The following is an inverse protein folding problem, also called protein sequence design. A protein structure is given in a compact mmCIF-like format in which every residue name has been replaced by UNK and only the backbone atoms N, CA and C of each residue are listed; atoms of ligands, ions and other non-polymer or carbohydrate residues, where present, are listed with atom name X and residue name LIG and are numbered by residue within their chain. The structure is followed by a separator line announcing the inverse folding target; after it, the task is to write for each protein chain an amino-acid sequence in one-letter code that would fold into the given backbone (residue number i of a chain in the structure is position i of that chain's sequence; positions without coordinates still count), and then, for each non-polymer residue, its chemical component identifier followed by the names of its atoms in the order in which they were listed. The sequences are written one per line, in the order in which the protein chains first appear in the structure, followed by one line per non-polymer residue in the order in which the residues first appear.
data_IF_356003774357
#
_entry.id   IF_356003774357
#
_cell.length_a   1.000
_cell.length_b   1.000
_cell.length_c   1.000
_cell.angle_alpha   90.00
_cell.angle_beta   90.00
_cell.angle_gamma   90.00
#
_symmetry.space_group_name_H-M   'P 1'
#
loop_
_entity.id
_entity.type
_entity.pdbx_description
1 polymer ?
#
# COMPACT_ATOMS: atom_id res chain seq x y z
N UNK A 1 -22.97 -5.34 4.81
CA UNK A 1 -21.95 -5.34 4.53
C UNK A 1 -21.44 -3.52 4.84
N UNK A 2 -20.11 -3.07 5.33
CA UNK A 2 -19.80 -2.18 5.41
C UNK A 2 -18.62 -1.95 5.11
N UNK A 3 -18.38 -1.18 4.25
CA UNK A 3 -17.04 -0.75 3.60
C UNK A 3 -16.20 0.94 4.22
N UNK A 4 -14.83 0.37 5.16
CA UNK A 4 -14.31 1.60 5.55
C UNK A 4 -12.95 2.37 4.87
N UNK A 5 -12.78 3.20 4.02
CA UNK A 5 -10.83 3.53 3.89
C UNK A 5 -10.20 4.06 5.36
N UNK A 6 -9.04 3.29 5.32
CA UNK A 6 -8.12 3.78 6.28
C UNK A 6 -7.93 5.25 6.52
N UNK A 7 -7.02 5.66 5.83
CA UNK A 7 -6.34 6.49 5.98
C UNK A 7 -7.50 8.11 5.68
N UNK A 8 -7.19 8.92 7.22
CA UNK A 8 -8.40 9.91 6.77
C UNK A 8 -9.74 9.97 7.34
N UNK A 9 -9.90 8.46 7.54
CA UNK A 9 -11.47 7.84 7.79
C UNK A 9 -10.87 7.42 9.31
N UNK A 10 -10.43 6.31 9.13
CA UNK A 10 -10.57 5.59 10.89
C UNK A 10 -9.27 5.89 11.67
N UNK A 11 -7.91 6.17 11.03
CA UNK A 11 -6.93 6.77 10.77
C UNK A 11 -6.40 7.81 10.71
N UNK A 12 -5.69 8.73 12.34
CA UNK A 12 -5.97 10.06 12.32
C UNK A 12 -4.19 10.14 12.10
N UNK A 13 -3.91 10.90 11.09
CA UNK A 13 -2.50 11.12 10.64
C UNK A 13 -2.04 11.79 11.27
N UNK A 14 -2.13 12.22 12.19
CA UNK A 14 -1.23 13.55 13.60
C UNK A 14 -0.47 12.62 14.29
N UNK A 15 -1.32 11.41 14.53
CA UNK A 15 -0.95 10.42 15.73
C UNK A 15 -0.65 9.04 15.01
N UNK A 16 -1.07 8.55 13.84
CA UNK A 16 -0.54 7.62 13.51
C UNK A 16 -1.37 6.23 14.28
N UNK A 17 -2.76 6.59 15.24
CA UNK A 17 -3.55 5.69 15.43
C UNK A 17 -5.35 5.77 14.93
N UNK A 18 -5.79 4.40 15.19
CA UNK A 18 -6.80 4.20 15.22
C UNK A 18 -7.89 5.48 16.23
N UNK A 19 -8.54 5.89 15.86
CA UNK A 19 -9.20 7.04 17.14
C UNK A 19 -10.14 6.01 17.73
N UNK A 20 -9.74 6.32 19.42
CA UNK A 20 -11.33 5.34 20.00
C UNK A 20 -12.92 5.43 19.72
N UNK A 21 -13.03 6.40 19.16
CA UNK A 21 -14.42 6.42 18.44
C UNK A 21 -14.28 5.89 17.28
N UNK A 22 -13.53 5.60 16.06
CA UNK A 22 -13.42 4.87 15.33
C UNK A 22 -14.21 3.39 15.86
N UNK A 23 -12.71 3.11 16.82
CA UNK A 23 -13.09 1.52 16.87
C UNK A 23 -14.40 1.01 17.51
N UNK A 24 -14.85 1.97 18.45
CA UNK A 24 -16.19 2.07 19.08
C UNK A 24 -17.20 1.87 17.84
N UNK A 25 -17.04 2.57 16.98
CA UNK A 25 -18.72 2.92 15.96
C UNK A 25 -17.91 1.42 15.10
N UNK A 26 -16.73 0.58 14.51
CA UNK A 26 -16.19 -0.37 14.05
C UNK A 26 -16.84 -1.95 14.96
N UNK A 27 -16.84 -1.93 16.12
CA UNK A 27 -17.49 -3.01 17.42
C UNK A 27 -19.02 -2.67 17.02
N UNK A 28 -19.43 -1.69 17.44
CA UNK A 28 -20.95 -1.41 17.27
C UNK A 28 -21.59 -2.15 15.99
N UNK A 29 -21.39 -1.70 14.65
CA UNK A 29 -21.60 -2.41 13.24
C UNK A 29 -21.01 -3.69 13.02
N UNK A 30 -20.07 -3.70 13.50
CA UNK A 30 -19.59 -5.32 13.75
C UNK A 30 -20.85 -6.34 14.01
N UNK A 31 -21.86 -6.36 14.87
CA UNK A 31 -22.25 -6.64 15.41
C UNK A 31 -23.96 -7.29 14.51
N UNK A 32 -24.12 -6.37 13.44
CA UNK A 32 -24.92 -6.54 12.47
C UNK A 32 -24.53 -6.26 10.72
N UNK A 33 -23.21 -6.10 10.89
CA UNK A 33 -22.30 -5.62 9.24
C UNK A 33 -21.23 -6.92 9.23
N UNK A 34 -21.24 -7.22 8.15
CA UNK A 34 -19.51 -7.60 8.33
C UNK A 34 -18.58 -6.42 8.01
N UNK A 35 -17.92 -6.39 8.26
CA UNK A 35 -16.48 -5.08 8.20
C UNK A 35 -15.64 -5.14 6.86
N UNK A 36 -15.21 -4.22 5.75
CA UNK A 36 -14.29 -4.80 4.64
C UNK A 36 -13.41 -3.50 5.25
N UNK A 37 -12.34 -3.13 4.73
CA UNK A 37 -11.36 -2.25 4.58
C UNK A 37 -11.05 -2.14 3.29
N UNK A 38 -11.19 -0.83 2.56
CA UNK A 38 -10.76 -0.58 0.99
C UNK A 38 -9.37 0.75 1.16
N UNK A 39 -8.27 0.23 0.75
CA UNK A 39 -7.50 1.00 1.29
C UNK A 39 -6.12 1.00 -0.50
N UNK A 40 -5.64 1.93 -0.03
CA UNK A 40 -4.35 2.03 -1.23
C UNK A 40 -3.04 1.08 -0.28
N UNK A 41 -3.07 0.79 0.52
CA UNK A 41 -2.11 0.41 1.69
C UNK A 41 -2.15 -1.22 1.51
N UNK A 42 -0.91 -2.00 1.19
CA UNK A 42 -0.78 -3.32 1.29
C UNK A 42 -0.71 -3.45 3.07
N UNK A 43 -1.98 -4.38 3.20
CA UNK A 43 -2.23 -4.42 4.69
C UNK A 43 -1.29 -5.79 5.52
N UNK A 44 -0.63 -6.22 4.44
CA UNK A 44 0.40 -7.08 4.95
C UNK A 44 1.50 -7.16 4.83
N UNK A 45 1.86 -5.73 5.31
CA UNK A 45 3.25 -5.43 5.17
C UNK A 45 3.53 -5.01 6.79
N UNK A 46 4.43 -4.49 7.16
CA UNK A 46 5.05 -4.09 8.70
C UNK A 46 4.35 -3.23 9.07
N UNK A 47 4.43 -2.03 8.27
CA UNK A 47 3.88 -0.82 8.91
C UNK A 47 2.45 -0.71 8.93
N UNK A 48 1.29 -1.73 8.02
CA UNK A 48 -0.27 -1.73 7.93
C UNK A 48 -0.67 -2.89 8.73
N UNK A 49 0.05 -3.93 8.93
CA UNK A 49 -0.75 -5.21 9.87
C UNK A 49 -1.26 -4.47 10.96
N UNK A 50 -0.21 -4.06 11.67
CA UNK A 50 -0.84 -3.67 13.04
C UNK A 50 -2.74 -2.77 13.43
N UNK A 51 -2.64 -2.55 11.67
CA UNK A 51 -3.91 -1.59 11.71
C UNK A 51 -5.14 -3.27 11.65
N UNK A 52 -4.64 -4.32 10.43
CA UNK A 52 -5.41 -5.23 10.30
C UNK A 52 -5.82 -6.07 11.87
N UNK A 53 -5.04 -5.68 12.52
CA UNK A 53 -4.82 -6.67 13.49
C UNK A 53 -5.78 -5.90 14.79
N UNK A 54 -5.71 -4.89 14.58
CA UNK A 54 -6.24 -3.89 15.46
C UNK A 54 -8.13 -4.34 15.17
N UNK A 55 -8.27 -3.33 13.90
CA UNK A 55 -9.64 -3.46 13.26
C UNK A 55 -10.39 -5.11 13.24
N UNK A 56 -9.63 -6.00 12.72
CA UNK A 56 -10.16 -7.73 12.46
C UNK A 56 -10.90 -7.38 11.55
N UNK A 57 -10.94 -6.93 9.85
CA UNK A 57 -11.71 -6.79 9.02
C UNK A 57 -12.20 -8.54 8.93
N UNK A 58 -13.71 -8.33 8.47
CA UNK A 58 -13.96 -9.86 7.79
C UNK A 58 -13.09 -9.93 6.39
N UNK A 59 -13.05 -8.80 5.16
CA UNK A 59 -12.22 -8.42 4.26
C UNK A 59 -11.26 -7.64 3.95
N UNK A 60 -10.59 -7.15 3.13
CA UNK A 60 -9.77 -6.38 2.79
C UNK A 60 -9.52 -6.14 1.24
N UNK A 61 -9.86 -5.02 0.92
CA UNK A 61 -9.46 -4.51 -0.72
C UNK A 61 -7.94 -3.83 -0.21
N UNK A 62 -7.01 -4.06 -0.47
CA UNK A 62 -5.73 -3.85 -0.34
C UNK A 62 -5.38 -3.18 -2.06
N UNK A 63 -4.24 -2.54 -1.45
CA UNK A 63 -3.60 -1.37 -2.99
C UNK A 63 -4.54 -1.26 -3.58
N UNK A 64 -5.47 -0.38 -3.64
CA UNK A 64 -6.35 0.31 -4.70
C UNK A 64 -7.52 -0.59 -5.54
N UNK A 65 -7.31 -2.12 -4.88
CA UNK A 65 -8.12 -3.07 -5.78
C UNK A 65 -7.26 -3.87 -6.11
N UNK A 66 -6.02 -3.84 -6.29
CA UNK A 66 -5.37 -4.93 -6.86
C UNK A 66 -5.48 -6.60 -6.52
N UNK A 67 -5.48 -6.47 -5.10
CA UNK A 67 -5.40 -7.52 -4.26
C UNK A 67 -6.76 -7.38 -3.01
N UNK A 68 -7.21 -8.42 -2.82
CA UNK A 68 -8.69 -8.62 -2.69
C UNK A 68 -8.81 -10.00 -1.13
N UNK A 69 -8.72 -10.33 -0.27
CA UNK A 69 -9.00 -10.95 0.78
C UNK A 69 -9.99 -11.29 1.37
N UNK A 70 -10.15 -12.42 2.07
CA UNK A 70 -11.78 -12.60 3.06
C UNK A 70 -11.24 -13.68 4.10
N UNK A 71 -11.58 -13.49 5.30
CA UNK A 71 -11.51 -14.69 6.07
C UNK A 71 -9.71 -15.38 6.22
N UNK A 72 -9.12 -14.36 5.35
CA UNK A 72 -7.54 -14.77 5.62
C UNK A 72 -7.24 -15.64 3.85
N UNK A 73 -8.20 -15.57 3.33
CA UNK A 73 -7.89 -16.16 1.78
C UNK A 73 -7.94 -15.12 0.74
N UNK A 74 -6.69 -15.66 -0.39
CA UNK A 74 -7.21 -14.70 -1.28
C UNK A 74 -7.79 -14.91 -2.00
N UNK A 75 -8.79 -13.90 -2.53
CA UNK A 75 -10.21 -13.96 -3.07
C UNK A 75 -9.80 -12.98 -4.97
N UNK A 76 -9.03 -12.59 -4.80
CA UNK A 76 -8.55 -11.49 -6.39
C UNK A 76 -7.35 -11.24 -5.81
N UNK A 77 -6.67 -11.50 -7.17
CA UNK A 77 -5.32 -10.35 -7.36
C UNK A 77 -4.81 -9.97 -8.77
N UNK A 78 -5.31 -9.09 -8.73
CA UNK A 78 -3.76 -8.45 -10.24
C UNK A 78 -2.54 -8.36 -10.08
N UNK A 79 -1.12 -8.38 -11.53
CA UNK A 79 -0.34 -8.08 -11.02
C UNK A 79 0.07 -6.99 -12.76
N UNK A 80 0.77 -6.44 -12.59
CA UNK A 80 1.35 -6.22 -13.91
C UNK A 80 1.85 -6.79 -14.93
N UNK A 81 1.20 -6.82 -16.34
CA UNK A 81 1.73 -7.79 -17.43
C UNK A 81 3.72 -7.50 -17.13
N UNK A 82 4.61 -8.48 -17.02
CA UNK A 82 6.02 -7.61 -17.49
C UNK A 82 6.60 -7.57 -18.50
N UNK A 83 6.30 -7.27 -19.92
CA UNK A 83 6.32 -6.77 -20.94
C UNK A 83 5.66 -5.03 -21.11
N UNK A 84 4.87 -4.97 -20.50
CA UNK A 84 4.12 -3.68 -19.89
C UNK A 84 5.29 -3.28 -18.79
N UNK A 85 5.52 -3.68 -17.38
CA UNK A 85 6.15 -3.28 -16.61
C UNK A 85 7.36 -2.84 -17.30
N UNK A 86 8.39 -3.39 -17.95
CA UNK A 86 9.70 -2.79 -18.48
C UNK A 86 9.23 -1.75 -20.15
N UNK A 87 8.68 -1.94 -20.60
CA UNK A 87 8.48 -0.92 -21.20
C UNK A 87 8.48 0.15 -20.47
N UNK A 88 7.56 0.51 -18.86
CA UNK A 88 7.36 1.82 -18.32
C UNK A 88 8.51 1.88 -17.72
N UNK A 89 9.64 1.03 -17.31
CA UNK A 89 10.66 0.98 -17.08
C UNK A 89 11.44 1.94 -17.57
N UNK A 90 11.72 1.45 -18.77
CA UNK A 90 12.41 2.22 -19.75
C UNK A 90 11.84 3.50 -20.32
N UNK A 91 10.66 3.52 -20.07
CA UNK A 91 10.12 5.37 -20.40
C UNK A 91 10.59 5.59 -19.09
N UNK A 92 10.05 5.61 -18.60
CA UNK A 92 10.63 6.60 -17.20
C UNK A 92 11.88 6.75 -16.68
N UNK A 93 12.79 5.62 -17.15
CA UNK A 93 14.47 6.00 -17.18
C UNK A 93 14.72 7.06 -17.74
N UNK A 94 14.12 6.97 -18.88
CA UNK A 94 14.77 7.73 -20.51
C UNK A 94 14.39 9.49 -19.64
N UNK A 95 13.34 9.46 -18.86
CA UNK A 95 12.56 10.61 -18.74
C UNK A 95 13.13 11.34 -17.18
N UNK A 96 14.27 10.55 -16.28
CA UNK A 96 14.29 10.71 -14.91
C UNK A 96 13.56 10.67 -14.05
N UNK A 97 12.31 10.23 -14.65
CA UNK A 97 11.54 9.76 -13.16
C UNK A 97 11.60 8.74 -12.56
N UNK A 98 11.53 8.43 -11.25
CA UNK A 98 11.57 7.47 -10.13
C UNK A 98 10.53 6.28 -10.57
N UNK A 99 10.78 5.28 -10.69
CA UNK A 99 9.76 4.32 -10.93
C UNK A 99 9.94 3.24 -10.32
N UNK A 100 8.89 2.47 -9.19
CA UNK A 100 9.10 1.36 -8.50
C UNK A 100 8.24 0.81 -7.75
N UNK A 101 8.62 0.28 -6.40
CA UNK A 101 7.21 0.02 -5.64
C UNK A 101 7.74 -0.41 -4.72
N UNK A 102 7.11 -0.54 -3.31
CA UNK A 102 7.49 -0.73 -2.19
C UNK A 102 6.88 -2.37 -2.04
N UNK A 103 7.88 -3.51 -1.64
CA UNK A 103 7.66 -4.98 -1.42
C UNK A 103 8.06 -4.91 -0.11
N UNK A 104 6.82 -5.66 1.03
CA UNK A 104 6.78 -5.62 2.24
C UNK A 104 7.47 -4.31 2.86
N UNK A 105 9.10 -4.46 2.90
CA UNK A 105 9.89 -3.09 3.82
C UNK A 105 10.67 -2.73 2.82
N UNK A 106 10.85 -3.60 1.45
CA UNK A 106 12.48 -2.83 0.87
C UNK A 106 11.57 -2.32 -0.28
N UNK A 107 12.36 -1.08 -0.85
CA UNK A 107 12.21 -0.32 -1.84
C UNK A 107 12.79 -0.39 -3.55
N UNK A 108 12.25 -0.98 -4.13
CA UNK A 108 12.79 -1.05 -5.64
C UNK A 108 12.39 -0.27 -6.48
N UNK A 109 13.32 0.91 -6.61
CA UNK A 109 13.02 1.59 -7.63
C UNK A 109 14.27 2.44 -8.53
N UNK A 110 14.42 2.46 -9.84
CA UNK A 110 14.91 3.35 -10.39
C UNK A 110 15.24 4.71 -10.36
N UNK A 111 15.99 5.36 -10.58
CA UNK A 111 16.09 7.21 -10.09
C UNK A 111 15.97 7.01 -8.37
N UNK A 112 16.56 6.72 -7.19
CA UNK A 112 15.96 6.55 -5.80
C UNK A 112 16.73 7.77 -5.09
N UNK A 113 17.33 8.60 -5.56
CA UNK A 113 17.28 9.88 -4.95
C UNK A 113 15.98 11.10 -5.47
N UNK A 114 15.50 10.63 -6.49
CA UNK A 114 14.25 11.46 -6.57
C UNK A 114 12.97 10.90 -5.59
N UNK A 115 13.14 9.78 -5.23
CA UNK A 115 11.98 9.16 -4.31
C UNK A 115 12.59 9.78 -2.80
N UNK A 116 13.86 9.58 -2.76
CA UNK A 116 14.47 10.28 -1.46
C UNK A 116 14.06 11.73 -1.36
N UNK A 117 14.56 12.47 -2.25
CA UNK A 117 14.26 14.39 -2.73
C UNK A 117 12.81 14.58 -2.15
N UNK A 118 11.27 13.60 -2.67
CA UNK A 118 10.22 13.70 -2.70
C UNK A 118 9.79 13.52 -1.44
N UNK A 119 10.35 12.46 -0.65
CA UNK A 119 10.11 12.03 1.05
C UNK A 119 10.49 13.07 1.58
N UNK A 120 11.80 13.95 1.55
CA UNK A 120 12.09 15.05 2.49
C UNK A 120 11.69 16.04 2.41
N UNK A 121 10.69 16.37 1.05
CA UNK A 121 10.17 17.74 0.97
C UNK A 121 8.80 17.62 1.75
N UNK A 122 8.10 15.98 1.48
CA UNK A 122 6.38 16.31 2.20
C UNK A 122 6.46 15.65 3.89
N UNK A 123 8.02 14.84 4.09
CA UNK A 123 7.83 14.15 5.29
C UNK A 123 9.20 14.76 6.16
N UNK A 124 10.15 15.05 5.27
CA UNK A 124 11.44 15.93 6.70
C UNK A 124 12.36 14.64 6.54
N UNK A 125 12.29 13.48 5.97
CA UNK A 125 13.16 12.62 6.62
C UNK A 125 12.56 11.07 5.09
N UNK A 126 13.83 10.85 4.33
CA UNK A 126 13.62 9.44 3.72
C UNK A 126 13.86 8.14 5.32
N UNK A 127 12.86 7.17 4.60
CA UNK A 127 13.34 6.76 5.63
C UNK A 127 13.26 5.03 4.87
N UNK A 128 13.43 5.03 3.70
CA UNK A 128 13.72 4.19 2.46
C UNK A 128 14.60 2.91 2.88
N UNK A 129 14.10 1.64 2.15
CA UNK A 129 15.60 0.89 2.16
C UNK A 129 15.55 0.36 0.53
N UNK A 130 16.51 1.22 0.21
CA UNK A 130 16.02 0.46 -1.66
C UNK A 130 17.07 -0.41 -1.83
N UNK A 131 16.30 -1.28 -2.97
CA UNK A 131 17.33 -2.85 -3.04
C UNK A 131 17.53 -2.16 -4.49
N UNK A 132 18.13 -3.27 -5.35
CA UNK A 132 18.49 -3.29 -6.93
C UNK A 132 17.14 -3.51 -7.47
N UNK A 133 16.64 -2.02 -8.44
CA UNK A 133 15.65 -2.28 -9.00
C UNK A 133 15.63 -3.30 -10.38
N UNK A 134 16.42 -3.97 -10.81
CA UNK A 134 16.64 -5.17 -11.31
C UNK A 134 15.62 -6.10 -10.98
N UNK A 135 15.29 -6.47 -9.36
CA UNK A 135 14.87 -7.49 -9.81
C UNK A 135 12.91 -7.43 -9.88
N UNK A 136 12.76 -6.05 -10.34
CA UNK A 136 11.68 -5.90 -10.48
C UNK A 136 10.64 -6.42 -11.70
N UNK A 137 11.51 -7.22 -12.61
CA UNK A 137 10.93 -8.06 -13.35
C UNK A 137 10.74 -9.29 -13.35
N UNK A 138 11.43 -9.84 -12.13
CA UNK A 138 11.20 -10.98 -11.58
C UNK A 138 10.11 -11.33 -10.47
N UNK A 139 9.61 -9.95 -9.99
CA UNK A 139 8.36 -9.81 -8.77
C UNK A 139 7.37 -9.82 -9.31
N UNK A 140 6.39 -10.09 -8.43
CA UNK A 140 4.76 -9.93 -8.94
C UNK A 140 4.36 -8.67 -8.13
N UNK A 141 4.38 -7.46 -9.21
CA UNK A 141 3.87 -6.45 -8.74
C UNK A 141 2.70 -5.81 -9.28
N UNK A 142 1.81 -5.92 -8.12
CA UNK A 142 0.97 -5.54 -8.20
C UNK A 142 -0.12 -3.69 -7.95
N UNK A 143 0.81 -2.89 -7.73
CA UNK A 143 1.09 -0.96 -7.77
C UNK A 143 2.09 -1.01 -7.92
N UNK A 144 2.54 0.45 -8.73
CA UNK A 144 3.90 0.59 -8.94
C UNK A 144 3.53 2.09 -8.63
N UNK A 145 4.47 3.21 -8.18
CA UNK A 145 4.70 4.70 -7.64
C UNK A 145 5.72 5.09 -8.76
N UNK A 146 5.36 6.20 -9.23
CA UNK A 146 6.05 6.98 -10.17
C UNK A 146 6.17 8.61 -9.37
N UNK A 147 7.67 8.75 -9.64
CA UNK A 147 7.60 10.60 -8.81
C UNK A 147 8.49 11.08 -9.74
N UNK A 148 8.50 12.75 -10.31
CA UNK A 148 8.81 13.46 -11.07
C UNK A 148 8.67 14.87 -10.90
#
# INVERSE_FOLDING_TARGET
MISFDLDMTLLDHKTGQITPSALKAVELLRKRHKIVLATGRDMDNYYSCRYRDILKPDGIVHMNGTKVTAGGTLLYEHTFDPALLKELLAYCDAQGFAIGVTVKDDDFYIHPEVVEESDRLHWGISGRRFRDPGQLLNMKIRTIQIFG
#
